data_IF_771914761507
#
_entry.id   IF_771914761507
#
_cell.length_a   1.000
_cell.length_b   1.000
_cell.length_c   1.000
_cell.angle_alpha   90.00
_cell.angle_beta   90.00
_cell.angle_gamma   90.00
#
_symmetry.space_group_name_H-M   'P 1'
#
loop_
_entity.id
_entity.type
_entity.pdbx_description
1 polymer ?
#
# COMPACT_ATOMS: atom_id res chain seq x y z
N UNK A 1 -32.11 -7.08 0.75
CA UNK A 1 -31.27 -6.92 -0.14
C UNK A 1 -29.53 -6.26 0.23
N UNK A 2 -28.75 -7.41 0.28
CA UNK A 2 -27.29 -7.17 0.95
C UNK A 2 -26.64 -6.63 -0.32
N UNK A 3 -27.20 -4.94 -0.11
CA UNK A 3 -25.83 -3.75 -0.37
C UNK A 3 -24.39 -4.34 -0.50
N UNK A 4 -23.48 -4.57 -1.99
CA UNK A 4 -22.40 -5.02 -1.47
C UNK A 4 -22.38 -3.66 -1.49
N UNK A 5 -21.41 -3.67 -0.63
CA UNK A 5 -20.23 -2.24 -0.35
C UNK A 5 -19.24 -2.33 -1.24
N UNK A 6 -19.50 -1.24 -2.52
CA UNK A 6 -18.30 -0.95 -3.48
C UNK A 6 -17.34 -0.29 -3.03
N UNK A 7 -16.42 -0.57 -2.37
CA UNK A 7 -15.46 -0.18 -2.40
C UNK A 7 -14.77 0.44 -3.50
N UNK A 8 -14.05 1.30 -4.41
CA UNK A 8 -13.53 1.62 -5.05
C UNK A 8 -11.96 2.20 -5.15
N UNK A 9 -11.03 0.74 -5.43
CA UNK A 9 -9.66 0.98 -5.19
C UNK A 9 -9.01 1.77 -6.41
N UNK A 10 -8.49 2.56 -6.28
CA UNK A 10 -7.50 3.36 -7.44
C UNK A 10 -6.48 3.13 -6.56
N UNK A 11 -5.30 2.93 -7.81
CA UNK A 11 -3.71 3.31 -7.85
C UNK A 11 -3.63 4.23 -8.49
N UNK A 12 -2.91 5.15 -7.17
CA UNK A 12 -2.46 6.93 -7.71
C UNK A 12 -1.08 7.02 -7.31
N UNK A 13 -0.23 5.63 -7.17
CA UNK A 13 1.17 5.81 -7.82
C UNK A 13 1.65 4.23 -7.72
N UNK A 14 2.58 4.04 -8.35
CA UNK A 14 3.16 2.65 -8.73
C UNK A 14 4.83 2.75 -8.80
N UNK A 15 5.57 2.33 -7.85
CA UNK A 15 7.02 2.13 -8.72
C UNK A 15 7.55 0.46 -8.41
N UNK A 16 8.73 0.40 -9.59
CA UNK A 16 8.91 -0.52 -9.57
C UNK A 16 10.44 -0.70 -9.36
N UNK A 17 11.05 -1.85 -8.69
CA UNK A 17 12.39 -1.32 -8.26
C UNK A 17 13.21 -2.87 -8.51
N UNK A 18 14.87 -3.12 -8.60
CA UNK A 18 15.10 -4.76 -8.53
C UNK A 18 16.30 -4.63 -8.11
N UNK A 19 16.92 -5.68 -7.12
CA UNK A 19 18.22 -5.51 -6.41
C UNK A 19 18.30 -7.34 -6.15
N UNK A 20 19.85 -7.66 -6.02
CA UNK A 20 20.12 -9.13 -5.75
C UNK A 20 19.05 -9.98 -6.42
N UNK A 21 18.89 -9.60 -7.87
CA UNK A 21 17.64 -10.50 -8.41
C UNK A 21 16.19 -10.89 -7.97
N UNK A 22 16.15 -9.98 -6.93
CA UNK A 22 14.39 -9.75 -6.72
C UNK A 22 13.87 -8.51 -7.34
N UNK A 23 12.53 -8.28 -7.44
CA UNK A 23 12.18 -7.41 -7.69
C UNK A 23 10.49 -7.18 -6.67
N UNK A 24 10.68 -5.49 -7.01
CA UNK A 24 9.78 -5.07 -6.22
C UNK A 24 8.69 -4.05 -6.60
N UNK A 25 8.00 -4.51 -6.24
CA UNK A 25 6.66 -3.72 -6.85
C UNK A 25 5.75 -2.87 -5.71
N UNK A 26 5.90 -1.49 -5.78
CA UNK A 26 5.17 -0.79 -4.54
C UNK A 26 3.99 -0.61 -5.20
N UNK A 27 2.70 -0.21 -4.25
CA UNK A 27 1.60 0.73 -4.99
C UNK A 27 0.99 1.52 -4.09
N UNK A 28 0.54 2.54 -4.54
CA UNK A 28 -0.21 3.49 -3.11
C UNK A 28 -1.41 3.52 -3.55
N UNK A 29 -2.55 3.41 -3.43
CA UNK A 29 -3.61 2.69 -3.63
C UNK A 29 -4.94 3.69 -2.81
N UNK A 30 -5.83 4.97 -3.28
CA UNK A 30 -6.97 5.60 -2.83
C UNK A 30 -7.87 4.86 -3.02
N UNK A 31 -8.63 4.34 -1.69
CA UNK A 31 -9.97 3.45 -1.36
C UNK A 31 -10.82 4.88 -1.18
N UNK A 32 -11.83 4.54 -1.67
CA UNK A 32 -13.23 5.23 -1.38
C UNK A 32 -13.94 4.43 -1.12
N UNK A 33 -14.18 4.14 0.14
CA UNK A 33 -15.43 3.63 0.74
C UNK A 33 -16.84 3.79 0.94
N UNK A 34 -17.96 3.49 0.51
CA UNK A 34 -19.15 4.32 0.17
C UNK A 34 -19.40 4.01 2.32
N UNK A 35 -19.12 3.48 3.02
CA UNK A 35 -19.24 3.74 4.44
C UNK A 35 -18.42 4.62 4.87
N UNK A 36 -17.69 4.99 4.32
CA UNK A 36 -16.43 6.49 5.01
C UNK A 36 -16.99 7.53 4.19
N UNK A 37 -17.56 7.50 2.43
CA UNK A 37 -18.25 8.53 2.42
C UNK A 37 -19.42 9.45 2.53
N UNK A 38 -19.49 8.68 3.45
CA UNK A 38 -20.50 9.84 4.62
C UNK A 38 -19.62 10.97 4.67
N UNK A 39 -18.36 11.31 5.41
CA UNK A 39 -17.49 12.10 5.53
C UNK A 39 -16.34 12.79 4.73
N UNK A 40 -16.40 12.03 3.22
CA UNK A 40 -15.96 12.36 2.56
C UNK A 40 -14.15 12.25 2.64
N UNK A 41 -14.01 11.58 3.13
CA UNK A 41 -11.97 10.93 3.45
C UNK A 41 -12.21 9.78 2.67
N UNK A 42 -11.23 10.04 1.53
CA UNK A 42 -10.03 9.39 1.10
C UNK A 42 -9.42 8.51 2.02
N UNK A 43 -8.97 7.13 2.29
CA UNK A 43 -8.15 6.42 3.35
C UNK A 43 -7.30 6.06 2.06
N UNK A 44 -6.07 5.88 2.11
CA UNK A 44 -4.83 5.71 1.44
C UNK A 44 -4.42 4.42 2.13
N UNK A 45 -3.91 3.19 1.17
CA UNK A 45 -3.37 1.96 1.74
C UNK A 45 -2.15 1.55 0.76
N UNK A 46 -1.18 1.02 1.19
CA UNK A 46 0.21 0.11 0.10
C UNK A 46 -0.24 -0.47 0.08
N UNK A 47 0.24 -1.22 -0.80
CA UNK A 47 0.71 -2.79 -1.20
C UNK A 47 1.94 -3.02 -1.76
N UNK A 48 3.02 -3.83 -1.12
CA UNK A 48 4.23 -4.04 -1.71
C UNK A 48 3.94 -5.67 -2.24
N UNK A 49 4.81 -6.30 -3.33
CA UNK A 49 4.80 -7.49 -3.68
C UNK A 49 6.34 -7.31 -4.07
N UNK A 50 6.79 -8.61 -3.98
CA UNK A 50 8.23 -8.68 -3.64
C UNK A 50 8.19 -10.48 -4.63
N UNK A 51 9.12 -10.12 -6.11
CA UNK A 51 9.46 -11.70 -6.24
C UNK A 51 11.10 -11.76 -6.64
N UNK A 52 11.17 -13.11 -5.59
CA UNK A 52 12.39 -13.61 -5.79
C UNK A 52 12.68 -14.05 -7.03
N UNK A 53 14.73 -14.37 -7.08
CA UNK A 53 14.81 -15.29 -8.70
C UNK A 53 14.53 -16.22 -8.62
N UNK A 54 13.42 -17.07 -7.91
CA UNK A 54 13.21 -18.57 -8.54
C UNK A 54 11.69 -17.78 -9.41
N UNK A 55 11.44 -16.60 -9.17
CA UNK A 55 9.67 -16.57 -9.79
C UNK A 55 8.49 -16.31 -8.51
N UNK A 56 8.70 -17.18 -6.98
CA UNK A 56 7.79 -17.20 -6.25
C UNK A 56 7.48 -15.31 -5.80
N UNK A 57 6.17 -15.04 -6.07
CA UNK A 57 5.60 -13.42 -5.60
C UNK A 57 5.28 -14.01 -4.17
N UNK A 58 6.20 -12.84 -3.34
CA UNK A 58 5.08 -12.62 -1.76
C UNK A 58 4.66 -11.25 -1.87
N UNK A 59 2.95 -11.36 -1.42
CA UNK A 59 2.96 -9.60 -1.19
C UNK A 59 2.21 -9.11 0.06
N UNK A 60 2.21 -8.23 0.32
CA UNK A 60 1.41 -7.50 1.66
C UNK A 60 0.84 -6.10 1.83
N UNK A 61 -0.23 -6.17 1.86
CA UNK A 61 -0.92 -4.61 2.02
C UNK A 61 -1.25 -3.67 3.46
N UNK A 62 -0.90 -2.82 3.84
CA UNK A 62 -1.14 -2.49 4.64
C UNK A 62 -2.04 -1.25 4.24
N UNK A 63 -3.73 -1.31 5.12
CA UNK A 63 -4.69 -1.28 4.48
C UNK A 63 -5.26 -0.18 5.21
N UNK A 64 -5.58 1.29 4.46
CA UNK A 64 -6.60 2.24 5.43
C UNK A 64 -5.58 2.67 6.07
N UNK A 65 -4.28 2.70 6.25
CA UNK A 65 -3.15 3.04 7.32
C UNK A 65 -2.96 4.79 7.43
N UNK A 66 -3.90 5.60 6.04
CA UNK A 66 -3.18 6.97 6.43
C UNK A 66 -4.74 7.67 5.75
N UNK A 67 -4.89 8.66 6.78
CA UNK A 67 -6.27 9.40 6.14
C UNK A 67 -5.57 11.03 5.11
N UNK A 68 -4.62 11.29 5.36
CA UNK A 68 -4.01 12.08 4.59
C UNK A 68 -3.19 11.60 3.64
N UNK A 69 -2.99 12.45 2.14
CA UNK A 69 -2.36 12.21 1.28
C UNK A 69 -0.88 12.14 1.07
N UNK A 70 -0.26 13.45 2.22
CA UNK A 70 0.69 14.13 2.03
C UNK A 70 1.49 12.23 2.92
N UNK A 71 1.10 12.41 3.98
CA UNK A 71 1.34 11.51 4.75
C UNK A 71 1.89 9.89 3.65
N UNK A 72 0.38 9.69 3.55
CA UNK A 72 0.66 8.26 2.49
C UNK A 72 1.66 8.43 1.13
N UNK A 73 2.17 9.67 1.03
CA UNK A 73 3.17 9.59 -0.42
C UNK A 73 4.43 9.55 0.24
N UNK A 74 4.75 10.31 1.73
CA UNK A 74 5.96 10.10 2.09
C UNK A 74 6.21 8.65 2.82
N UNK A 75 5.41 8.40 3.47
CA UNK A 75 5.39 6.71 3.62
C UNK A 75 5.74 5.50 2.34
N UNK A 76 5.04 5.87 1.57
CA UNK A 76 4.96 5.38 0.49
C UNK A 76 6.83 5.29 -0.54
N UNK A 77 7.18 6.75 -0.62
CA UNK A 77 8.74 7.12 -0.98
C UNK A 77 9.57 6.44 0.01
N UNK A 78 9.11 6.47 1.30
CA UNK A 78 10.47 5.40 2.10
C UNK A 78 10.68 4.27 2.15
N UNK A 79 9.60 3.36 1.70
CA UNK A 79 9.25 1.79 1.56
C UNK A 79 9.98 1.92 0.32
N UNK A 80 9.64 2.71 -1.03
CA UNK A 80 10.23 2.30 -2.48
C UNK A 80 12.39 2.54 -1.87
N UNK A 81 12.41 3.68 -0.96
CA UNK A 81 13.99 4.48 -0.98
C UNK A 81 14.45 3.12 -0.05
N UNK A 82 13.97 2.48 0.88
CA UNK A 82 15.05 1.48 1.85
C UNK A 82 14.23 -0.33 1.33
N UNK A 83 13.55 -0.44 -0.19
CA UNK A 83 13.37 -1.39 -0.86
C UNK A 83 12.74 -2.50 -0.23
N UNK A 84 11.98 -1.89 1.03
CA UNK A 84 10.98 -2.18 2.24
C UNK A 84 10.27 -4.15 1.13
N UNK A 85 10.15 -4.95 1.95
CA UNK A 85 9.32 -6.13 1.44
C UNK A 85 8.30 -6.57 2.19
N UNK A 86 7.25 -7.34 1.48
CA UNK A 86 5.75 -7.51 2.29
C UNK A 86 5.83 -7.78 3.48
N UNK A 87 7.01 -8.53 4.16
CA UNK A 87 7.50 -9.03 5.31
C UNK A 87 8.03 -7.78 6.74
N UNK A 88 8.31 -6.44 5.68
CA UNK A 88 8.49 -5.84 6.95
C UNK A 88 7.50 -4.77 6.80
N UNK A 89 6.04 -4.57 5.94
CA UNK A 89 5.40 -3.64 6.16
C UNK A 89 4.90 -3.36 7.36
N UNK A 90 4.40 -4.39 8.21
CA UNK A 90 4.06 -4.45 8.81
C UNK A 90 4.28 -3.80 9.94
N UNK A 91 5.22 -3.94 10.29
CA UNK A 91 6.27 -3.25 11.52
C UNK A 91 6.58 -1.76 11.14
N UNK A 92 7.12 -1.80 9.34
CA UNK A 92 7.06 0.22 9.46
C UNK A 92 6.11 0.54 9.14
N UNK A 93 4.63 -0.03 8.92
CA UNK A 93 3.34 0.88 9.19
C UNK A 93 3.24 1.33 11.33
N UNK A 94 3.39 0.42 11.94
CA UNK A 94 3.32 0.40 13.32
C UNK A 94 4.23 1.44 13.61
N UNK A 95 5.59 1.39 13.02
CA UNK A 95 6.11 2.17 13.51
C UNK A 95 5.86 3.91 13.22
N UNK A 96 4.87 3.96 11.67
CA UNK A 96 4.68 5.21 11.46
C UNK A 96 3.50 6.00 11.79
N UNK A 97 2.26 4.99 12.76
CA UNK A 97 1.58 5.31 13.10
C UNK A 97 1.14 6.05 14.98
N UNK A 98 2.49 5.12 15.44
CA UNK A 98 2.60 6.02 17.10
C UNK A 98 3.28 7.51 16.82
#
# INVERSE_FOLDING_TARGET
>A
MRSKERTKDTVIRRDERSDGGYAYRYELISRESESVASFGIALYSVRVELTSPSGEVTSAEANDVFADAGRAILFYEKLVRNLATPVDLAYVAEDELK
#
